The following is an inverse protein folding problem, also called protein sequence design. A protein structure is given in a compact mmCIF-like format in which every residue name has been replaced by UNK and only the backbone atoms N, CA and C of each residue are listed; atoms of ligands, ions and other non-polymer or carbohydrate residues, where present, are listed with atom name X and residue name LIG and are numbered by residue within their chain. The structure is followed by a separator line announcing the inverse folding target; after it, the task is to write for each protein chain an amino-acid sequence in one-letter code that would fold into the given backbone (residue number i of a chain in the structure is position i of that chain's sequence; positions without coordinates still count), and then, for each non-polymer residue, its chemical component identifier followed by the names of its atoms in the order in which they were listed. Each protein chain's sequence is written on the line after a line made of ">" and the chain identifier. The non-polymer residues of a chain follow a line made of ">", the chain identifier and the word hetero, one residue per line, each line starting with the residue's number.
data_IF_454687847534
#
_entry.id   IF_454687847534
#
_cell.length_a   1.000
_cell.length_b   1.000
_cell.length_c   1.000
_cell.angle_alpha   90.00
_cell.angle_beta   90.00
_cell.angle_gamma   90.00
#
_symmetry.space_group_name_H-M   'P 1'
#
loop_
_entity.id
_entity.type
_entity.pdbx_description
1 polymer ?
#
# COMPACT_ATOMS: atom_id res chain seq x y z
N UNK A 1 -18.51 15.96 18.91
CA UNK A 1 -18.20 17.21 18.44
C UNK A 1 -17.48 17.58 17.55
N UNK A 2 -17.26 16.82 16.18
CA UNK A 2 -16.35 17.07 15.43
C UNK A 2 -16.39 17.85 14.58
N UNK A 3 -15.56 19.02 14.16
CA UNK A 3 -15.32 20.29 13.62
C UNK A 3 -15.05 19.48 12.32
N UNK A 4 -16.03 19.30 11.65
CA UNK A 4 -15.51 19.50 10.26
C UNK A 4 -15.36 19.94 9.35
N UNK A 5 -13.80 20.63 8.73
CA UNK A 5 -14.12 22.51 8.19
C UNK A 5 -14.93 22.25 6.70
N UNK A 6 -15.92 22.93 6.87
CA UNK A 6 -17.07 23.09 6.13
C UNK A 6 -15.97 23.18 4.68
N UNK A 7 -15.93 22.53 3.67
CA UNK A 7 -15.87 23.41 2.39
C UNK A 7 -14.27 22.75 1.98
N UNK A 8 -13.52 21.96 2.53
CA UNK A 8 -12.42 21.41 2.68
C UNK A 8 -12.37 20.43 1.69
N UNK A 9 -11.37 20.27 0.15
CA UNK A 9 -11.50 19.79 -0.85
C UNK A 9 -10.03 18.51 -0.47
N UNK A 10 -9.87 17.67 -0.95
CA UNK A 10 -8.57 16.83 -0.61
C UNK A 10 -8.85 16.32 -1.88
N UNK A 11 -7.17 16.20 -2.70
CA UNK A 11 -6.18 15.66 -3.05
C UNK A 11 -6.25 14.13 -3.18
N UNK A 12 -6.21 13.85 -4.27
CA UNK A 12 -6.21 12.51 -4.36
C UNK A 12 -5.56 11.55 -5.22
N UNK A 13 -4.55 11.08 -5.40
CA UNK A 13 -3.54 10.66 -6.72
C UNK A 13 -3.57 9.17 -5.74
N UNK A 14 -4.42 8.40 -6.97
CA UNK A 14 -4.44 6.82 -6.83
C UNK A 14 -3.17 6.12 -8.04
N UNK A 15 -3.15 4.66 -8.15
CA UNK A 15 -2.19 3.87 -8.56
C UNK A 15 -0.80 4.90 -8.79
N UNK A 16 -0.14 4.97 -8.05
CA UNK A 16 1.16 6.25 -7.86
C UNK A 16 2.32 4.83 -8.02
N UNK A 17 3.16 4.85 -9.02
CA UNK A 17 3.79 3.66 -9.24
C UNK A 17 5.08 3.97 -8.02
N UNK A 18 5.50 3.25 -7.29
CA UNK A 18 6.83 3.41 -6.71
C UNK A 18 7.84 2.04 -6.72
N UNK A 19 7.58 1.21 -7.94
CA UNK A 19 8.34 0.11 -8.38
C UNK A 19 8.29 -0.46 -9.60
N UNK A 20 9.27 -1.24 -10.08
CA UNK A 20 9.06 -2.01 -11.49
C UNK A 20 7.84 -3.04 -10.93
N UNK A 21 7.11 -3.16 -12.24
CA UNK A 21 6.31 -4.09 -11.98
C UNK A 21 7.48 -6.22 -11.50
N UNK A 22 6.58 -6.08 -10.59
CA UNK A 22 7.57 -7.87 -10.70
C UNK A 22 6.93 -8.63 -11.13
N UNK A 23 6.78 -8.82 -12.60
CA UNK A 23 6.55 -9.44 -13.46
C UNK A 23 7.89 -10.46 -14.30
N UNK A 24 6.88 -12.02 -14.86
CA UNK A 24 7.80 -12.58 -15.69
C UNK A 24 9.26 -12.60 -14.76
N UNK A 25 10.51 -12.49 -15.42
CA UNK A 25 11.54 -12.77 -14.78
C UNK A 25 11.68 -11.91 -13.21
N UNK A 26 11.22 -10.99 -13.09
CA UNK A 26 10.95 -10.39 -11.86
C UNK A 26 9.79 -10.74 -10.48
N UNK A 27 8.90 -11.86 -11.38
CA UNK A 27 7.99 -12.34 -9.79
C UNK A 27 8.63 -13.04 -8.87
N UNK A 28 9.58 -13.55 -8.56
CA UNK A 28 9.92 -13.88 -7.52
C UNK A 28 11.04 -13.03 -6.76
N UNK A 29 11.76 -11.69 -7.55
CA UNK A 29 12.74 -11.15 -6.81
C UNK A 29 12.37 -10.14 -5.86
N UNK A 30 13.24 -9.28 -4.91
CA UNK A 30 13.34 -8.40 -4.45
C UNK A 30 12.75 -6.67 -5.32
N UNK A 31 11.87 -6.46 -5.04
CA UNK A 31 10.91 -5.53 -5.59
C UNK A 31 12.14 -4.31 -6.24
N UNK A 32 12.41 -3.76 -7.27
CA UNK A 32 13.45 -2.42 -7.70
C UNK A 32 12.66 -1.51 -7.86
N UNK A 33 13.14 -0.18 -6.78
CA UNK A 33 12.51 1.25 -7.09
C UNK A 33 12.47 1.47 -8.27
N UNK A 34 11.46 2.04 -8.87
CA UNK A 34 10.98 2.73 -10.26
C UNK A 34 11.63 4.15 -9.87
N UNK A 35 12.03 4.67 -11.20
CA UNK A 35 12.91 5.98 -10.87
C UNK A 35 12.44 6.64 -12.57
N UNK A 36 11.24 7.16 -12.56
CA UNK A 36 10.90 7.89 -13.61
C UNK A 36 10.43 9.16 -13.57
N UNK A 37 10.69 9.90 -14.92
CA UNK A 37 9.90 11.11 -15.10
C UNK A 37 8.78 11.22 -16.15
N UNK A 38 8.01 9.95 -16.42
CA UNK A 38 6.93 9.75 -16.94
C UNK A 38 5.74 10.08 -16.41
N UNK A 39 4.93 11.23 -16.99
CA UNK A 39 3.59 11.48 -16.46
C UNK A 39 2.73 10.55 -16.44
N UNK A 40 2.27 10.09 -15.21
CA UNK A 40 1.22 9.24 -14.87
C UNK A 40 -0.13 9.26 -14.43
N UNK A 41 -1.59 8.75 -15.11
CA UNK A 41 -2.97 8.95 -14.70
C UNK A 41 -3.04 8.38 -13.31
N UNK A 42 -3.25 9.26 -12.13
CA UNK A 42 -3.35 9.43 -10.81
C UNK A 42 -4.78 9.42 -10.64
N UNK A 43 -5.46 9.51 -11.46
CA UNK A 43 -7.47 9.75 -10.76
C UNK A 43 -7.94 8.30 -10.11
N UNK A 44 -7.70 7.05 -10.81
CA UNK A 44 -7.96 5.73 -10.40
C UNK A 44 -7.41 5.04 -9.83
N UNK A 45 -8.30 4.28 -8.85
CA UNK A 45 -7.50 3.23 -8.34
C UNK A 45 -6.97 2.13 -8.95
N UNK A 46 -5.75 1.46 -8.64
CA UNK A 46 -4.75 0.38 -9.32
C UNK A 46 -5.75 -0.62 -9.01
N UNK A 47 -4.85 -1.98 -9.74
CA UNK A 47 -5.39 -3.12 -9.74
C UNK A 47 -4.74 -3.46 -8.25
N UNK A 48 -5.56 -4.51 -7.74
CA UNK A 48 -4.86 -5.09 -6.49
C UNK A 48 -3.79 -6.05 -7.14
N UNK A 49 -2.99 -6.13 -6.07
CA UNK A 49 -2.06 -7.99 -6.30
C UNK A 49 -2.64 -9.14 -6.20
N UNK A 50 -2.29 -10.16 -6.98
CA UNK A 50 -3.35 -11.82 -7.02
C UNK A 50 -3.37 -11.87 -5.89
N UNK A 51 -4.59 -12.06 -5.90
CA UNK A 51 -5.23 -12.27 -4.23
C UNK A 51 -5.80 -14.30 -4.31
N UNK A 52 -5.65 -14.63 -3.03
CA UNK A 52 -6.33 -15.68 -2.61
C UNK A 52 -6.76 -16.09 -1.45
N UNK A 53 -8.33 -16.38 -1.87
CA UNK A 53 -9.41 -16.75 -0.69
C UNK A 53 -9.42 -18.16 -0.28
N UNK A 54 -8.46 -19.07 -0.45
CA UNK A 54 -8.70 -20.99 -0.45
C UNK A 54 -8.41 -20.73 1.71
N UNK A 55 -9.82 -20.47 2.31
CA UNK A 55 -9.64 -20.88 3.45
C UNK A 55 -11.12 -21.08 3.61
N UNK A 56 -11.51 -22.04 5.19
CA UNK A 56 -12.39 -22.12 5.25
C UNK A 56 -13.67 -21.30 5.39
N UNK A 57 -13.56 -20.11 6.13
CA UNK A 57 -14.29 -18.65 6.12
C UNK A 57 -14.21 -18.00 5.16
N UNK A 58 -14.13 -18.01 3.71
CA UNK A 58 -14.08 -17.46 2.61
C UNK A 58 -15.48 -17.04 2.25
N UNK A 59 -16.25 -17.02 2.38
CA UNK A 59 -17.87 -17.33 2.31
C UNK A 59 -18.33 -15.68 3.29
N UNK A 60 -17.69 -15.97 4.42
CA UNK A 60 -17.80 -14.69 5.16
C UNK A 60 -16.62 -13.48 5.04
N UNK A 61 -15.62 -13.40 4.77
CA UNK A 61 -14.71 -12.81 4.61
C UNK A 61 -14.58 -11.86 3.43
N UNK A 62 -14.91 -12.79 2.12
CA UNK A 62 -15.09 -12.11 0.60
C UNK A 62 -16.08 -11.03 0.47
N UNK A 63 -17.00 -11.42 1.25
CA UNK A 63 -17.83 -9.88 1.18
C UNK A 63 -17.67 -8.88 1.94
N UNK A 64 -16.43 -8.64 2.97
CA UNK A 64 -15.61 -7.92 3.85
C UNK A 64 -14.70 -6.97 2.48
N UNK A 65 -13.81 -8.05 2.57
CA UNK A 65 -12.88 -7.27 1.84
C UNK A 65 -12.35 -7.55 0.15
N UNK A 66 -13.25 -7.74 -0.46
CA UNK A 66 -13.59 -7.67 -1.56
C UNK A 66 -14.60 -7.27 -2.40
N UNK A 67 -15.63 -6.77 -1.88
CA UNK A 67 -16.75 -6.42 -2.54
C UNK A 67 -17.23 -4.81 -1.98
N UNK A 68 -17.03 -3.84 -3.01
CA UNK A 68 -16.90 -4.46 -4.38
C UNK A 68 -15.08 -4.71 -4.79
N UNK A 69 -15.35 -6.02 -5.57
CA UNK A 69 -14.03 -6.28 -6.01
C UNK A 69 -13.38 -4.97 -6.11
N UNK A 70 -11.58 -5.50 -6.78
CA UNK A 70 -11.02 -4.42 -6.96
C UNK A 70 -11.08 -4.16 -8.50
N UNK A 71 -10.60 -3.13 -9.16
CA UNK A 71 -10.89 -2.96 -10.52
C UNK A 71 -10.11 -4.00 -11.63
N UNK A 72 -9.56 -4.80 -10.95
CA UNK A 72 -8.94 -5.64 -11.60
C UNK A 72 -7.68 -6.52 -10.56
N UNK A 73 -7.40 -7.83 -11.03
CA UNK A 73 -5.95 -8.15 -10.07
C UNK A 73 -4.62 -8.30 -11.14
N UNK A 74 -3.66 -8.27 -10.87
CA UNK A 74 -2.56 -8.07 -11.73
C UNK A 74 -1.18 -8.31 -11.11
N UNK A 75 -0.26 -8.36 -11.80
CA UNK A 75 1.26 -8.64 -10.90
C UNK A 75 1.72 -7.53 -10.97
N UNK A 76 1.20 -6.74 -11.87
CA UNK A 76 1.69 -5.20 -12.08
C UNK A 76 0.93 -4.78 -10.74
N UNK A 77 1.40 -4.80 -9.89
CA UNK A 77 0.34 -4.22 -8.74
C UNK A 77 1.04 -2.96 -7.22
N UNK A 78 2.56 -2.85 -7.47
CA UNK A 78 2.72 -2.55 -6.93
C UNK A 78 3.44 -0.52 -6.76
N UNK A 79 1.73 -0.71 -6.81
CA UNK A 79 0.71 1.22 -6.58
C UNK A 79 0.39 1.64 -4.61
N UNK A 80 0.83 2.88 -4.92
CA UNK A 80 0.21 3.23 -3.42
C UNK A 80 -0.76 4.51 -3.83
N UNK A 81 -1.99 4.66 -3.00
CA UNK A 81 -2.72 6.20 -3.04
C UNK A 81 -2.19 6.71 -1.64
N UNK A 82 -2.26 8.27 -2.02
CA UNK A 82 -2.08 9.32 -1.78
C UNK A 82 -3.47 9.82 -1.61
N UNK A 83 -4.04 10.12 -0.04
CA UNK A 83 -4.92 11.47 0.25
C UNK A 83 -4.22 12.58 1.09
N UNK A 84 -4.42 13.87 -0.08
CA UNK A 84 -3.32 15.34 1.41
C UNK A 84 -5.00 15.88 1.20
N UNK A 85 -4.55 16.55 2.08
CA UNK A 85 -5.44 18.13 2.22
C UNK A 85 -5.18 19.07 1.01
N UNK A 86 -6.53 20.27 1.14
CA UNK A 86 -6.40 20.61 -0.23
C UNK A 86 -5.14 21.92 -1.09
N UNK A 87 -4.87 22.19 0.40
CA UNK A 87 -3.22 23.04 0.75
C UNK A 87 -2.09 22.36 0.83
N UNK A 88 -1.15 21.99 0.21
CA UNK A 88 0.20 21.69 0.83
C UNK A 88 0.70 22.91 1.03
N UNK A 89 0.65 24.22 1.07
CA UNK A 89 1.23 25.21 1.19
C UNK A 89 1.49 25.19 2.97
N UNK A 90 2.29 25.78 3.75
CA UNK A 90 2.32 25.47 5.16
C UNK A 90 3.25 24.94 5.70
N UNK A 91 2.94 24.14 7.45
CA UNK A 91 3.37 23.49 8.03
C UNK A 91 3.40 21.83 7.37
N UNK A 92 4.52 21.09 7.20
CA UNK A 92 4.20 19.81 6.52
C UNK A 92 3.39 18.71 7.80
N UNK A 93 2.36 18.17 6.71
CA UNK A 93 1.51 17.49 8.36
C UNK A 93 2.09 15.85 8.02
N UNK A 94 1.65 15.27 9.48
CA UNK A 94 2.05 14.03 9.88
C UNK A 94 1.25 12.93 8.81
N UNK A 95 2.23 11.62 8.33
CA UNK A 95 1.60 11.06 6.92
C UNK A 95 1.18 9.59 7.91
N UNK A 96 0.15 9.13 7.63
CA UNK A 96 -0.43 7.81 8.14
C UNK A 96 0.08 6.92 6.99
N UNK A 97 0.64 5.74 6.97
CA UNK A 97 1.25 4.78 6.19
C UNK A 97 0.37 3.62 6.66
N UNK A 98 -0.56 3.23 6.11
CA UNK A 98 -1.56 2.36 6.30
C UNK A 98 -1.78 0.73 5.37
N UNK A 99 -0.81 -0.50 5.91
CA UNK A 99 -0.87 -1.20 5.45
C UNK A 99 -1.90 -2.14 5.89
N UNK A 100 -2.53 -2.98 4.75
CA UNK A 100 -3.65 -3.68 4.84
C UNK A 100 -4.07 -4.92 5.89
N UNK A 101 -4.36 -5.64 6.09
CA UNK A 101 -4.85 -7.31 6.50
C UNK A 101 -5.40 -8.46 5.81
N UNK A 102 -5.11 -9.08 5.27
CA UNK A 102 -6.03 -10.39 4.36
C UNK A 102 -4.79 -11.57 4.58
N UNK A 103 -4.17 -11.76 5.49
CA UNK A 103 -3.44 -12.84 6.31
C UNK A 103 -2.63 -13.64 5.20
N UNK A 104 -1.97 -12.33 4.40
CA UNK A 104 -0.70 -12.08 3.68
C UNK A 104 -1.28 -13.00 2.30
N UNK A 105 -2.37 -13.56 1.93
CA UNK A 105 -2.91 -14.12 0.81
C UNK A 105 -3.70 -13.40 -0.05
N UNK A 106 -4.44 -12.08 0.41
CA UNK A 106 -5.53 -11.44 -0.11
C UNK A 106 -4.72 -10.30 0.50
N UNK A 107 -5.77 -8.99 -0.40
CA UNK A 107 -5.64 -7.86 0.39
C UNK A 107 -5.78 -6.99 -0.74
N UNK A 108 -5.90 -5.59 -0.49
CA UNK A 108 -5.87 -4.33 -1.53
C UNK A 108 -5.98 -3.05 -1.04
N UNK A 109 -4.60 -2.18 -1.70
CA UNK A 109 -5.12 -0.82 -1.09
C UNK A 109 -6.23 -0.20 -1.80
N UNK A 110 -6.53 -0.46 -2.91
CA UNK A 110 -8.57 -0.21 -3.56
C UNK A 110 -9.25 -0.38 -2.98
N UNK A 111 -9.24 -1.28 -1.79
CA UNK A 111 -10.91 -1.53 -0.88
C UNK A 111 -11.66 -0.38 -0.29
N UNK A 112 -12.67 -0.01 -0.67
CA UNK A 112 -13.47 1.09 0.02
C UNK A 112 -13.51 1.96 1.55
N UNK A 113 -12.84 1.21 2.52
CA UNK A 113 -13.23 0.97 3.65
C UNK A 113 -11.75 1.61 3.55
N UNK A 114 -10.56 1.38 3.43
CA UNK A 114 -9.36 2.54 2.93
C UNK A 114 -9.44 3.85 2.20
N UNK A 115 -10.37 4.14 2.02
CA UNK A 115 -10.24 5.32 1.52
C UNK A 115 -9.74 6.78 2.28
N UNK A 116 -8.94 7.26 2.29
CA UNK A 116 -7.94 8.08 3.17
C UNK A 116 -8.95 9.27 3.22
N UNK A 117 -9.65 10.17 2.13
CA UNK A 117 -10.66 11.01 2.59
C UNK A 117 -10.68 11.62 3.23
N UNK A 118 -11.30 10.94 4.54
CA UNK A 118 -12.04 11.36 5.64
C UNK A 118 -11.04 11.88 6.22
N UNK A 119 -10.16 10.89 6.82
CA UNK A 119 -8.55 11.25 7.90
C UNK A 119 -8.11 12.20 7.01
N UNK A 120 -7.73 12.27 5.86
CA UNK A 120 -6.73 13.68 5.37
C UNK A 120 -8.28 15.03 5.35
N UNK A 121 -9.15 14.88 5.56
CA UNK A 121 -9.40 15.67 5.29
C UNK A 121 -10.03 16.69 6.78
N UNK A 122 -10.46 15.44 7.38
CA UNK A 122 -10.98 16.12 9.05
C UNK A 122 -9.62 16.12 10.19
N UNK A 123 -8.42 15.70 10.22
CA UNK A 123 -7.19 15.08 10.89
C UNK A 123 -6.09 16.08 10.61
N UNK A 124 -5.93 16.47 9.57
CA UNK A 124 -5.11 17.59 8.58
C UNK A 124 -3.79 16.72 8.31
N UNK A 125 -4.02 15.24 7.74
CA UNK A 125 -3.06 14.52 7.80
C UNK A 125 -2.62 14.01 5.99
N UNK A 126 -1.55 13.49 6.07
CA UNK A 126 -1.58 13.11 4.56
C UNK A 126 -1.71 11.68 4.42
N UNK A 127 -2.45 10.64 4.10
CA UNK A 127 -2.80 9.49 4.23
C UNK A 127 -2.11 8.43 2.84
N UNK A 128 -1.44 7.40 3.30
CA UNK A 128 -0.87 6.72 1.94
C UNK A 128 -1.17 5.51 2.03
N UNK A 129 -1.61 4.66 1.36
CA UNK A 129 -2.32 3.17 1.39
C UNK A 129 -1.43 2.66 0.26
N UNK A 130 -0.64 1.33 0.61
CA UNK A 130 0.21 0.28 -0.70
C UNK A 130 -0.18 -0.55 -0.51
N UNK A 131 -0.36 -0.94 -2.14
CA UNK A 131 0.29 -2.22 -2.59
C UNK A 131 1.24 -3.15 -2.09
N UNK A 132 0.86 -4.59 -1.89
CA UNK A 132 2.36 -5.18 -1.60
C UNK A 132 2.09 -7.11 -1.98
N UNK A 133 2.61 -7.49 -2.70
CA UNK A 133 2.62 -8.73 -2.90
C UNK A 133 2.09 -9.48 -1.99
N UNK A 134 0.73 -10.67 -2.34
CA UNK A 134 0.32 -11.84 -1.36
C UNK A 134 0.85 -12.86 -1.85
N UNK A 135 0.23 -13.81 -1.07
CA UNK A 135 0.10 -15.68 -1.60
C UNK A 135 1.70 -16.17 -1.55
N UNK A 136 2.10 -16.64 -2.98
CA UNK A 136 3.15 -17.23 -3.27
C UNK A 136 3.97 -15.96 -4.08
N UNK A 137 3.02 -14.92 -4.74
CA UNK A 137 4.03 -13.82 -5.23
C UNK A 137 4.34 -13.08 -4.23
N UNK A 138 4.43 -12.67 -3.45
CA UNK A 138 5.06 -12.11 -2.07
C UNK A 138 5.71 -12.76 -0.63
N UNK A 139 5.08 -14.60 -0.36
CA UNK A 139 5.96 -14.97 0.27
C UNK A 139 5.89 -16.69 0.05
N UNK A 140 6.48 -16.73 -1.42
CA UNK A 140 7.19 -17.99 -1.76
C UNK A 140 7.56 -18.70 -1.04
N UNK A 141 6.81 -20.18 -0.42
CA UNK A 141 7.38 -21.05 0.17
C UNK A 141 7.51 -22.22 -0.11
N UNK A 142 9.12 -22.18 -0.19
CA UNK A 142 9.68 -23.32 -0.59
C UNK A 142 10.21 -24.22 0.31
N UNK A 143 10.02 -24.46 1.71
CA UNK A 143 10.64 -24.92 2.84
C UNK A 143 12.57 -24.58 2.70
N UNK A 144 12.61 -25.02 4.17
CA UNK A 144 13.79 -24.71 4.13
C UNK A 144 14.80 -24.99 3.63
N UNK A 145 14.67 -26.06 2.73
CA UNK A 145 15.48 -26.43 1.57
C UNK A 145 15.88 -26.56 0.70
N UNK A 146 14.73 -25.15 -0.24
CA UNK A 146 15.50 -25.01 -1.39
C UNK A 146 16.14 -23.46 -1.80
N UNK A 147 17.12 -23.48 -2.32
CA UNK A 147 18.17 -22.54 -2.70
C UNK A 147 17.95 -21.45 -3.87
N UNK A 148 16.74 -21.65 -4.63
CA UNK A 148 16.66 -20.88 -5.70
C UNK A 148 15.85 -18.94 -4.96
N UNK A 149 15.81 -19.15 -3.91
CA UNK A 149 15.13 -17.96 -3.46
C UNK A 149 16.27 -17.78 -2.38
N UNK A 150 17.73 -17.05 -1.99
CA UNK A 150 18.08 -16.59 -1.03
C UNK A 150 17.41 -16.21 0.30
N UNK A 151 17.84 -16.66 1.38
CA UNK A 151 16.18 -16.57 2.50
C UNK A 151 15.96 -15.05 3.03
N UNK A 152 17.26 -14.02 2.81
CA UNK A 152 17.16 -13.02 2.99
C UNK A 152 15.71 -12.33 1.79
N UNK A 153 15.38 -12.90 0.95
CA UNK A 153 14.84 -12.03 -0.11
C UNK A 153 13.37 -13.32 -0.30
N UNK A 154 13.20 -13.82 0.74
CA UNK A 154 11.59 -15.19 0.97
C UNK A 154 10.77 -13.85 1.23
N UNK A 155 10.71 -12.79 1.87
CA UNK A 155 9.71 -12.45 2.36
C UNK A 155 9.53 -10.62 1.32
N UNK A 156 9.24 -11.56 0.06
CA UNK A 156 9.12 -10.42 -0.71
C UNK A 156 7.78 -9.37 -0.97
N UNK A 157 7.01 -9.97 -0.57
CA UNK A 157 5.54 -8.88 0.37
C UNK A 157 6.06 -7.47 1.39
N UNK A 158 7.23 -8.02 2.31
CA UNK A 158 7.53 -7.18 3.12
C UNK A 158 9.09 -6.14 2.38
N UNK A 159 9.51 -6.63 1.62
CA UNK A 159 10.41 -5.54 1.07
C UNK A 159 9.84 -4.98 0.09
N UNK A 160 8.48 -5.41 -0.45
CA UNK A 160 7.47 -4.55 -0.95
C UNK A 160 7.18 -3.11 -0.17
N UNK A 161 6.53 -3.28 1.16
CA UNK A 161 6.09 -2.69 1.94
C UNK A 161 7.48 -1.67 2.11
N UNK A 162 8.65 -1.80 2.54
CA UNK A 162 9.81 -1.24 2.75
C UNK A 162 10.10 -0.27 1.24
N UNK A 163 10.11 -0.69 0.50
CA UNK A 163 10.37 0.07 -0.77
C UNK A 163 9.28 0.92 -0.48
N UNK A 164 8.04 0.85 -0.69
CA UNK A 164 7.14 1.85 -0.33
C UNK A 164 7.23 2.87 0.59
N UNK A 165 7.73 2.15 1.94
CA UNK A 165 8.07 3.76 2.85
C UNK A 165 9.11 4.17 2.68
N UNK A 166 10.21 3.62 1.89
CA UNK A 166 11.79 4.61 1.80
C UNK A 166 10.96 5.08 0.23
N UNK A 167 10.07 5.15 -0.69
CA UNK A 167 9.82 5.91 -1.63
C UNK A 167 8.74 7.07 -1.05
N UNK A 168 8.06 6.95 0.24
CA UNK A 168 7.20 8.05 0.89
C UNK A 168 8.37 8.94 1.86
N UNK A 169 8.99 8.32 2.57
CA UNK A 169 10.15 9.03 2.80
C UNK A 169 10.82 10.37 2.01
N UNK A 170 11.15 9.61 0.69
CA UNK A 170 11.45 10.14 -0.36
C UNK A 170 10.76 11.27 -0.80
N UNK A 171 9.30 11.06 -1.50
CA UNK A 171 8.63 11.66 -2.00
C UNK A 171 7.30 12.41 -1.27
N UNK A 172 7.16 11.96 -0.28
CA UNK A 172 5.83 12.91 0.19
C UNK A 172 5.94 14.14 1.19
N UNK A 173 6.83 14.76 0.82
CA UNK A 173 7.01 16.48 0.56
C UNK A 173 6.35 17.09 -0.62
N UNK A 174 6.21 16.32 -1.35
CA UNK A 174 6.01 17.06 -3.05
C UNK A 174 4.42 17.05 -2.67
N UNK A 175 4.00 16.02 -1.21
CA UNK A 175 2.25 15.55 -1.58
C UNK A 175 1.75 16.90 -0.13
N UNK A 176 2.91 17.62 0.49
CA UNK A 176 2.76 18.62 1.66
C UNK A 176 2.54 17.53 3.00
N UNK A 177 3.46 16.46 2.84
CA UNK A 177 3.29 15.17 4.18
C UNK A 177 4.53 15.86 4.73
N UNK A 178 5.22 15.30 5.75
CA UNK A 178 6.31 15.78 6.52
C UNK A 178 7.28 14.09 6.89
N UNK A 179 8.65 13.99 5.57
CA UNK A 179 8.65 12.60 5.67
C UNK A 179 9.72 12.18 6.98
N UNK A 180 9.74 13.15 8.27
CA UNK A 180 10.13 12.67 9.23
C UNK A 180 8.76 12.08 10.30
N UNK A 181 7.91 12.31 10.09
CA UNK A 181 6.21 12.37 11.09
C UNK A 181 5.34 11.38 10.37
N UNK A 182 6.60 9.80 10.24
CA UNK A 182 5.22 8.79 9.43
C UNK A 182 4.80 8.15 10.31
N UNK A 183 3.70 7.18 10.93
CA UNK A 183 3.11 6.75 11.66
C UNK A 183 2.47 5.75 10.66
N UNK A 184 3.46 4.68 10.98
CA UNK A 184 2.50 3.21 10.08
C UNK A 184 1.52 2.70 11.35
N UNK A 185 0.98 2.48 10.22
CA UNK A 185 -0.99 1.72 10.68
C UNK A 185 -0.95 0.48 9.98
N UNK A 186 -1.91 -0.38 10.67
CA UNK A 186 -2.23 -1.46 10.02
C UNK A 186 -3.02 -2.54 10.62
N UNK A 187 -3.99 -3.08 9.77
CA UNK A 187 -5.11 -4.47 11.10
C UNK A 187 -4.27 -5.61 10.20
N UNK A 188 -4.86 -6.43 11.00
CA UNK A 188 -4.41 -8.11 11.04
C UNK A 188 -3.26 -8.21 10.31
N UNK A 189 -2.67 -8.46 9.14
CA UNK A 189 -1.09 -9.11 9.07
C UNK A 189 -0.19 -7.59 8.72
N UNK A 190 -1.57 -6.77 7.96
CA UNK A 190 -1.03 -5.31 8.03
C UNK A 190 -0.44 -4.68 9.31
N UNK A 191 -1.24 -5.16 10.56
CA UNK A 191 -0.56 -4.76 11.84
C UNK A 191 0.93 -6.00 12.11
N UNK A 192 0.61 -6.87 11.85
CA UNK A 192 1.80 -7.99 11.96
C UNK A 192 2.95 -7.16 11.38
N UNK A 193 2.60 -6.55 10.05
CA UNK A 193 4.00 -5.94 9.64
C UNK A 193 4.74 -4.72 10.09
N UNK A 194 3.40 -3.90 10.81
CA UNK A 194 3.69 -2.71 10.94
C UNK A 194 5.22 -3.17 12.17
N UNK A 195 4.61 -4.11 12.98
CA UNK A 195 5.67 -4.67 14.44
C UNK A 195 7.24 -5.17 13.22
N UNK A 196 7.49 -5.49 12.49
CA UNK A 196 8.35 -5.51 12.00
C UNK A 196 9.29 -4.73 11.15
N UNK A 197 9.13 -3.76 10.68
CA UNK A 197 9.69 -2.28 10.68
C UNK A 197 10.48 -1.60 12.01
N UNK A 198 12.11 -1.28 12.08
CA UNK A 198 12.35 -0.88 13.19
C UNK A 198 11.79 0.96 12.86
N UNK A 199 10.90 1.18 14.13
CA UNK A 199 10.62 2.87 14.55
C UNK A 199 11.56 3.79 14.47
#
# INVERSE_FOLDING_TARGET
>A
MTNALPGASVMSFKKVPHAHPPTGNLRWTPPAALISSQTVDASKLGPSCFQQFAFATQSVIIPIFNTPPPPSENEDCLYLNIWAPESIQGTPKAVIFWMYGGILSFGTASLPLYDGTSLAKNQDVVVVSINYRTNVFGFPFGGSNTTEIPLNQRNLGLLDQELALQWVRQNIHAFGGDPNRIALMGHSAGADSVTWFPQ
#
